data_IF_310135686943
#
_entry.id   IF_310135686943
#
_cell.length_a   1.000
_cell.length_b   1.000
_cell.length_c   1.000
_cell.angle_alpha   90.00
_cell.angle_beta   90.00
_cell.angle_gamma   90.00
#
_symmetry.space_group_name_H-M   'P 1'
#
loop_
_entity.id
_entity.type
_entity.pdbx_description
1 polymer ?
#
# COMPACT_ATOMS: atom_id res chain seq x y z
N UNK A 1 -16.56 -3.95 8.07
CA UNK A 1 -16.05 -6.26 8.58
C UNK A 1 -17.22 -5.83 9.75
N UNK A 2 -17.21 -5.34 10.93
CA UNK A 2 -18.03 -5.84 11.82
C UNK A 2 -19.67 -6.37 10.97
N UNK A 3 -20.32 -5.36 10.23
CA UNK A 3 -21.44 -5.75 9.76
C UNK A 3 -21.18 -6.91 8.84
N UNK A 4 -20.34 -7.35 8.21
CA UNK A 4 -20.40 -8.90 7.57
C UNK A 4 -20.70 -9.49 8.53
N UNK A 5 -19.61 -9.70 9.78
CA UNK A 5 -19.89 -10.50 10.92
C UNK A 5 -20.86 -10.97 11.59
N UNK A 6 -21.68 -9.75 11.59
CA UNK A 6 -23.08 -9.64 12.40
C UNK A 6 -23.96 -10.31 11.39
N UNK A 7 -23.84 -9.82 10.12
CA UNK A 7 -24.72 -10.20 9.17
C UNK A 7 -24.92 -12.29 8.96
N UNK A 8 -23.83 -12.32 9.02
CA UNK A 8 -23.70 -13.94 8.67
C UNK A 8 -23.59 -15.04 10.27
N UNK A 9 -23.66 -14.33 11.29
CA UNK A 9 -24.00 -15.00 12.63
C UNK A 9 -25.84 -14.96 12.23
N UNK A 10 -25.88 -13.42 11.94
CA UNK A 10 -27.74 -13.55 12.01
C UNK A 10 -28.21 -14.36 10.92
N UNK A 11 -27.89 -14.52 9.78
CA UNK A 11 -28.14 -16.06 9.29
C UNK A 11 -28.15 -17.36 9.03
N UNK A 12 -26.80 -17.48 10.39
CA UNK A 12 -26.84 -18.85 10.84
C UNK A 12 -27.40 -18.98 11.86
N UNK A 13 -27.99 -18.03 12.65
CA UNK A 13 -28.53 -18.01 14.13
C UNK A 13 -29.96 -18.90 14.01
N UNK A 14 -30.80 -19.25 13.15
CA UNK A 14 -31.65 -19.73 12.51
C UNK A 14 -31.39 -21.60 12.55
N UNK A 15 -30.20 -22.05 12.73
CA UNK A 15 -29.61 -23.22 12.21
C UNK A 15 -28.42 -23.80 13.28
N UNK A 16 -28.22 -22.90 13.88
CA UNK A 16 -26.87 -23.24 14.97
C UNK A 16 -27.31 -22.66 16.36
N UNK A 17 -27.02 -24.07 17.39
CA UNK A 17 -27.42 -23.42 18.61
C UNK A 17 -26.66 -22.59 19.39
N UNK A 18 -26.53 -22.38 20.97
CA UNK A 18 -25.96 -20.81 21.08
C UNK A 18 -24.25 -21.52 21.53
N UNK A 19 -23.97 -22.68 21.85
CA UNK A 19 -22.57 -23.45 21.51
C UNK A 19 -21.90 -23.15 20.03
N UNK A 20 -22.62 -23.81 19.41
CA UNK A 20 -22.27 -23.58 17.83
C UNK A 20 -22.23 -21.84 17.24
N UNK A 21 -22.92 -21.51 17.65
CA UNK A 21 -23.13 -19.70 17.15
C UNK A 21 -21.52 -19.20 18.17
N UNK A 22 -21.38 -19.02 19.47
CA UNK A 22 -20.14 -19.03 20.10
C UNK A 22 -18.61 -19.36 19.38
N UNK A 23 -18.84 -20.95 18.30
CA UNK A 23 -17.81 -20.83 18.00
C UNK A 23 -17.24 -20.38 16.87
N UNK A 24 -18.79 -20.16 15.68
CA UNK A 24 -18.82 -19.35 14.63
C UNK A 24 -18.17 -18.27 15.23
N UNK A 25 -18.82 -17.62 15.68
CA UNK A 25 -18.13 -16.17 16.24
C UNK A 25 -16.85 -15.97 16.16
N UNK A 26 -16.16 -16.80 16.89
CA UNK A 26 -14.63 -17.09 17.18
C UNK A 26 -14.19 -16.92 16.08
N UNK A 27 -14.46 -18.57 15.07
CA UNK A 27 -13.26 -18.60 13.90
C UNK A 27 -14.05 -17.25 13.32
N UNK A 28 -14.69 -16.51 13.09
CA UNK A 28 -14.91 -15.42 11.88
C UNK A 28 -13.86 -14.33 12.63
N UNK A 29 -14.19 -14.00 13.96
CA UNK A 29 -13.13 -12.77 14.24
C UNK A 29 -11.34 -12.88 14.18
N UNK A 30 -11.34 -14.31 14.22
CA UNK A 30 -10.05 -14.54 14.46
C UNK A 30 -9.52 -14.66 12.81
N UNK A 31 -10.28 -15.23 11.76
CA UNK A 31 -10.03 -14.78 10.46
C UNK A 31 -9.76 -13.42 9.91
N UNK A 32 -10.80 -13.15 10.15
CA UNK A 32 -10.56 -11.74 9.99
C UNK A 32 -9.73 -10.79 10.19
N UNK A 33 -9.68 -11.00 11.58
CA UNK A 33 -8.22 -10.26 11.91
C UNK A 33 -7.34 -10.52 11.49
N UNK A 34 -6.78 -11.74 11.31
CA UNK A 34 -5.36 -12.22 10.57
C UNK A 34 -5.66 -11.99 9.40
N UNK A 35 -6.37 -11.83 8.14
CA UNK A 35 -6.46 -11.10 6.69
C UNK A 35 -6.39 -9.67 7.36
N UNK A 36 -6.92 -8.75 8.13
CA UNK A 36 -6.46 -7.68 8.40
C UNK A 36 -5.07 -7.45 8.63
N UNK A 37 -4.86 -8.06 9.44
CA UNK A 37 -3.12 -8.31 9.97
C UNK A 37 -2.21 -8.44 9.02
N UNK A 38 -2.48 -9.46 8.09
CA UNK A 38 -1.60 -9.69 7.14
C UNK A 38 -1.87 -8.02 5.71
N UNK A 39 -3.14 -7.80 5.52
CA UNK A 39 -2.83 -6.23 4.65
C UNK A 39 -2.36 -5.00 5.28
N UNK A 40 -2.76 -5.21 6.79
CA UNK A 40 -1.52 -4.42 7.50
C UNK A 40 -0.49 -3.69 7.43
N UNK A 41 0.06 -5.52 6.80
CA UNK A 41 1.30 -5.96 7.02
C UNK A 41 2.38 -5.73 6.24
N UNK A 42 1.64 -5.14 4.93
CA UNK A 42 2.29 -5.07 3.78
C UNK A 42 3.52 -3.48 3.70
N UNK A 43 4.45 -3.70 4.16
CA UNK A 43 5.74 -3.13 4.43
C UNK A 43 5.93 -2.21 2.93
N UNK A 44 6.56 -1.09 3.46
CA UNK A 44 6.87 -0.06 2.22
C UNK A 44 7.88 -0.88 0.98
N UNK A 45 8.52 -1.72 2.18
CA UNK A 45 9.86 -2.15 1.12
C UNK A 45 9.25 -3.15 0.06
N UNK A 46 7.83 -3.48 0.63
CA UNK A 46 7.35 -5.01 -0.24
C UNK A 46 6.83 -4.12 -1.35
N UNK A 47 5.71 -3.01 -1.09
CA UNK A 47 5.45 -2.29 -2.39
C UNK A 47 6.19 -1.70 -3.52
N UNK A 48 7.76 -1.45 -2.91
CA UNK A 48 8.45 -0.59 -3.80
C UNK A 48 9.15 -2.25 -4.84
N UNK A 49 9.02 -3.37 -3.90
CA UNK A 49 9.71 -4.50 -4.46
C UNK A 49 8.72 -4.37 -5.92
N UNK A 50 7.35 -4.70 -5.73
CA UNK A 50 6.47 -4.98 -5.97
C UNK A 50 6.46 -3.78 -7.62
N UNK A 51 6.69 -2.80 -7.19
CA UNK A 51 6.22 -1.54 -8.44
C UNK A 51 7.96 -2.08 -9.24
N UNK A 52 9.44 -1.91 -8.85
CA UNK A 52 10.12 -2.69 -9.70
C UNK A 52 9.81 -3.78 -10.44
N UNK A 53 9.60 -4.86 -9.70
CA UNK A 53 9.07 -5.79 -10.76
C UNK A 53 7.82 -5.44 -11.92
N UNK A 54 6.74 -4.60 -11.36
CA UNK A 54 6.08 -4.03 -12.83
C UNK A 54 6.43 -3.59 -13.48
N UNK A 55 7.84 -2.65 -13.69
CA UNK A 55 8.41 -1.64 -14.12
C UNK A 55 9.03 -2.69 -15.19
N UNK A 56 9.75 -4.07 -14.43
CA UNK A 56 10.63 -5.02 -15.42
C UNK A 56 9.73 -5.66 -16.47
N UNK A 57 8.43 -5.89 -16.09
CA UNK A 57 7.51 -6.56 -16.60
C UNK A 57 7.41 -5.35 -18.10
N UNK A 58 6.88 -4.33 -17.94
CA UNK A 58 6.96 -3.52 -18.91
C UNK A 58 7.80 -3.16 -19.70
N UNK A 59 9.31 -3.89 -19.55
CA UNK A 59 10.31 -3.58 -20.44
C UNK A 59 11.15 -2.54 -19.97
N UNK A 60 11.31 -1.92 -18.44
CA UNK A 60 12.10 -1.30 -18.64
C UNK A 60 13.70 -1.06 -18.52
N UNK A 61 14.33 -1.39 -18.67
CA UNK A 61 16.25 -1.15 -18.21
C UNK A 61 16.09 -1.30 -16.72
N UNK A 62 17.20 -1.85 -16.70
CA UNK A 62 17.63 -2.36 -15.47
C UNK A 62 18.65 -0.94 -14.95
N UNK A 63 18.45 0.13 -15.25
CA UNK A 63 19.32 1.47 -15.75
C UNK A 63 18.14 1.99 -14.47
N UNK A 64 16.91 2.19 -14.83
CA UNK A 64 16.18 2.45 -15.13
C UNK A 64 15.24 2.40 -13.94
N UNK A 65 15.14 0.92 -13.69
CA UNK A 65 14.59 0.58 -12.40
C UNK A 65 15.04 0.65 -11.26
N UNK A 66 16.72 0.74 -11.50
CA UNK A 66 17.68 1.11 -10.23
C UNK A 66 17.74 2.79 -9.91
N UNK A 67 17.28 3.74 -10.62
CA UNK A 67 16.73 4.95 -10.66
C UNK A 67 15.72 5.19 -9.46
N UNK A 68 14.86 3.94 -9.73
CA UNK A 68 13.39 4.18 -9.40
C UNK A 68 13.31 3.87 -8.12
N UNK A 69 14.28 2.64 -7.70
CA UNK A 69 14.69 2.09 -6.29
C UNK A 69 15.07 3.23 -5.43
N UNK A 70 16.41 3.79 -5.80
CA UNK A 70 17.39 4.77 -5.04
C UNK A 70 16.00 5.74 -4.75
N UNK A 71 15.68 6.42 -5.66
CA UNK A 71 14.53 7.48 -5.98
C UNK A 71 13.39 7.24 -4.80
N UNK A 72 12.95 5.95 -4.64
CA UNK A 72 11.95 5.63 -3.43
C UNK A 72 12.43 5.46 -2.51
N UNK A 73 13.35 4.41 -2.06
CA UNK A 73 14.08 4.12 -1.12
C UNK A 73 14.52 5.05 -0.05
N UNK A 74 14.70 6.25 -0.99
CA UNK A 74 15.42 7.51 -0.31
C UNK A 74 14.21 8.51 0.66
N UNK A 75 13.05 8.24 0.28
CA UNK A 75 11.98 8.75 0.58
C UNK A 75 11.12 8.29 1.32
N UNK A 76 11.48 6.75 1.43
CA UNK A 76 10.71 5.97 2.36
C UNK A 76 11.58 6.02 3.59
N UNK A 77 12.98 6.03 3.39
CA UNK A 77 14.04 6.38 4.68
C UNK A 77 13.81 7.65 5.25
N UNK A 78 13.10 8.77 4.61
CA UNK A 78 13.11 10.20 4.94
C UNK A 78 11.92 10.69 5.97
N UNK A 79 10.95 9.99 5.12
CA UNK A 79 9.52 10.23 5.43
C UNK A 79 8.93 8.78 6.10
N UNK A 80 8.66 9.28 7.27
CA UNK A 80 8.74 7.36 8.41
C UNK A 80 7.26 7.55 8.24
N UNK A 81 6.30 7.41 6.97
CA UNK A 81 4.84 7.49 7.24
C UNK A 81 4.16 6.62 6.43
N UNK A 82 3.79 5.61 6.97
CA UNK A 82 3.00 4.65 5.88
C UNK A 82 2.56 4.97 4.48
N UNK A 83 2.69 4.42 3.32
CA UNK A 83 2.85 4.87 1.85
C UNK A 83 0.93 5.11 1.73
N UNK A 84 0.09 4.11 2.52
CA UNK A 84 -1.30 4.41 2.06
C UNK A 84 -1.82 6.38 3.07
N UNK A 85 -1.19 6.50 4.07
CA UNK A 85 -0.71 7.75 4.80
C UNK A 85 -0.28 8.68 4.52
N UNK A 86 0.31 9.29 3.82
CA UNK A 86 1.56 9.65 2.97
C UNK A 86 0.77 10.60 2.33
N UNK A 87 0.73 12.18 2.49
CA UNK A 87 -0.31 13.33 2.02
C UNK A 87 0.98 13.95 0.66
N UNK A 88 0.56 14.34 0.11
CA UNK A 88 1.12 15.29 -1.33
C UNK A 88 1.80 16.46 -0.35
N UNK A 89 1.53 17.08 0.15
CA UNK A 89 2.23 17.86 1.27
C UNK A 89 3.05 17.73 1.83
N UNK A 90 3.45 16.13 2.13
CA UNK A 90 4.73 15.38 2.73
C UNK A 90 5.98 15.14 1.80
N UNK A 91 4.92 14.88 0.42
CA UNK A 91 6.49 14.65 -0.23
C UNK A 91 6.56 15.85 -1.43
N UNK A 92 5.57 17.02 -1.03
CA UNK A 92 6.19 18.28 -1.29
C UNK A 92 7.58 19.01 -0.59
N UNK A 93 7.13 18.77 0.91
CA UNK A 93 8.05 19.27 1.79
C UNK A 93 9.62 18.03 1.59
N UNK A 94 9.18 17.18 1.49
CA UNK A 94 10.66 16.29 1.06
C UNK A 94 11.11 16.45 -0.30
N UNK A 95 10.83 17.29 -1.44
CA UNK A 95 11.24 17.30 -2.27
C UNK A 95 11.80 18.67 -2.17
N UNK A 96 11.38 19.61 -1.57
CA UNK A 96 12.04 21.08 -1.34
C UNK A 96 12.83 20.45 -0.48
N UNK A 97 13.25 20.09 0.55
CA UNK A 97 14.30 19.81 1.68
C UNK A 97 14.95 18.83 0.98
N UNK A 98 15.01 18.08 -0.19
CA UNK A 98 16.01 17.40 -1.01
C UNK A 98 16.90 18.30 -1.98
N UNK A 99 16.15 19.30 -2.01
CA UNK A 99 17.03 20.42 -3.37
C UNK A 99 17.83 21.30 -2.42
N UNK A 100 17.35 21.64 -1.14
CA UNK A 100 18.07 22.71 -0.52
C UNK A 100 19.24 21.43 -0.08
N UNK A 101 19.47 20.00 0.39
CA UNK A 101 20.68 19.27 1.01
C UNK A 101 21.48 19.12 0.03
N UNK A 102 20.69 18.42 -1.23
CA UNK A 102 21.56 18.11 -2.52
C UNK A 102 22.36 19.02 -3.29
N UNK A 103 21.44 20.30 -3.15
CA UNK A 103 21.88 21.69 -3.89
C UNK A 103 21.11 21.00 -5.41
N UNK A 104 20.25 20.09 -5.83
CA UNK A 104 20.13 20.03 -6.97
C UNK A 104 19.59 21.13 -7.96
N UNK A 105 19.75 20.79 -9.70
CA UNK A 105 19.26 22.01 -10.23
C UNK A 105 18.03 21.35 -10.48
N UNK A 106 17.17 22.25 -11.33
CA UNK A 106 15.59 22.19 -11.66
C UNK A 106 15.12 20.59 -12.04
N UNK A 107 16.22 20.45 -13.15
CA UNK A 107 16.31 19.22 -13.94
C UNK A 107 16.40 17.83 -13.25
N UNK A 108 17.43 17.60 -12.30
CA UNK A 108 17.19 16.52 -11.03
C UNK A 108 15.68 16.28 -10.33
N UNK A 109 15.56 17.80 -9.86
CA UNK A 109 14.28 17.39 -9.09
C UNK A 109 13.01 17.23 -9.44
N UNK A 110 13.59 17.62 -10.92
CA UNK A 110 12.02 17.31 -11.81
C UNK A 110 11.86 15.97 -11.79
N UNK A 111 12.82 15.17 -12.25
CA UNK A 111 13.18 13.80 -12.31
C UNK A 111 12.91 12.82 -10.89
N UNK A 112 13.32 13.77 -10.38
CA UNK A 112 12.90 12.78 -8.67
C UNK A 112 11.40 12.48 -8.74
N UNK A 113 10.85 14.04 -8.80
CA UNK A 113 9.42 14.09 -8.91
C UNK A 113 8.50 12.91 -9.16
N UNK A 114 9.03 13.18 -10.96
CA UNK A 114 8.58 12.20 -11.95
C UNK A 114 8.32 10.67 -11.12
N UNK A 115 9.97 10.63 -11.14
CA UNK A 115 10.09 9.01 -10.32
C UNK A 115 8.89 8.84 -9.40
N UNK A 116 8.48 9.40 -7.82
CA UNK A 116 7.99 9.08 -7.08
C UNK A 116 6.19 9.35 -7.60
N UNK A 117 6.16 10.41 -8.45
CA UNK A 117 4.69 10.31 -9.13
C UNK A 117 4.34 9.32 -10.15
N UNK A 118 5.41 8.54 -10.38
CA UNK A 118 5.38 7.39 -11.04
C UNK A 118 4.87 6.36 -9.95
N UNK A 119 4.99 6.15 -8.88
CA UNK A 119 4.93 5.08 -8.03
C UNK A 119 3.78 5.08 -7.55
N UNK A 120 3.79 6.50 -7.13
CA UNK A 120 2.31 6.78 -6.26
C UNK A 120 1.14 6.00 -7.21
N UNK A 121 1.38 6.80 -8.92
CA UNK A 121 0.15 6.79 -9.39
C UNK A 121 0.20 4.58 -9.53
N UNK A 122 1.39 4.21 -10.10
CA UNK A 122 1.01 2.74 -10.03
C UNK A 122 0.06 2.45 -8.68
N UNK A 123 0.62 3.01 -7.40
CA UNK A 123 0.09 2.13 -6.18
C UNK A 123 -1.35 2.48 -5.78
N UNK A 124 -1.53 3.76 -6.81
CA UNK A 124 -3.33 3.77 -6.88
C UNK A 124 -4.07 2.73 -7.60
N UNK A 125 -3.73 2.86 -8.68
CA UNK A 125 -3.93 1.71 -9.10
C UNK A 125 -4.06 0.69 -9.04
N UNK A 126 -3.46 0.02 -8.41
CA UNK A 126 -2.72 -1.60 -7.55
C UNK A 126 -3.62 -1.17 -6.61
N UNK A 127 -4.26 -0.57 -5.64
CA UNK A 127 -5.14 -0.42 -4.72
C UNK A 127 -6.45 -0.09 -5.12
N UNK A 128 -6.67 0.59 -5.95
CA UNK A 128 -7.84 0.52 -6.91
C UNK A 128 -8.58 -0.83 -7.06
N UNK A 129 -7.52 -1.40 -8.21
CA UNK A 129 -7.55 -2.65 -8.55
C UNK A 129 -8.35 -3.69 -7.84
N UNK A 130 -7.44 -3.83 -6.33
CA UNK A 130 -7.29 -4.62 -5.60
C UNK A 130 -8.96 -4.61 -4.75
N UNK A 131 -9.63 -3.06 -4.87
CA UNK A 131 -10.56 -2.53 -4.45
C UNK A 131 -11.97 -2.94 -5.21
N UNK A 132 -11.52 -2.88 -6.30
CA UNK A 132 -12.37 -3.10 -7.22
C UNK A 132 -12.78 -4.90 -7.95
N UNK A 133 -11.93 -5.49 -7.43
CA UNK A 133 -11.90 -6.96 -7.37
C UNK A 133 -12.76 -7.71 -6.17
N UNK A 134 -12.39 -6.60 -5.51
CA UNK A 134 -13.85 -7.51 -4.31
C UNK A 134 -15.01 -6.96 -4.66
N UNK A 135 -15.73 -8.15 -4.50
CA UNK A 135 -17.28 -8.72 -4.89
C UNK A 135 -18.33 -7.39 -3.64
N UNK A 136 -18.57 -6.96 -4.51
CA UNK A 136 -19.16 -5.79 -3.56
C UNK A 136 -21.00 -6.63 -3.35
#
# INVERSE_FOLDING_TARGET
MEDKIVKIINEMAEYLNVAQMKKLQEVLLQSFSESEAQKEQISNEEYLKLFLDAKKIEGCSERTIQYYRVTVERLLQTVDTPLRKMTTEEIRRYLVEYQKINNCGKVTIDNVRRNISSFFSWLEEAVSYTHLTLPT
#
